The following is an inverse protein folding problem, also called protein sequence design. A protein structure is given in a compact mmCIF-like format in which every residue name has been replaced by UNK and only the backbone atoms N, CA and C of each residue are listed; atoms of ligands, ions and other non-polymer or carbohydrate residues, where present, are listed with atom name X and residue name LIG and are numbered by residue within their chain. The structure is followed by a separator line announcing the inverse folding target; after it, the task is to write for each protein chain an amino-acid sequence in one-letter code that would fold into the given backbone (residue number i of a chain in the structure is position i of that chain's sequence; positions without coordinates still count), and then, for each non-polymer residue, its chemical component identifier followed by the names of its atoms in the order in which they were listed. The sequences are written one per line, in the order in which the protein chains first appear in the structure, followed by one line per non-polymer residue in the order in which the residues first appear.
data_IF_479842721746
#
_entry.id   IF_479842721746
#
_cell.length_a   1.000
_cell.length_b   1.000
_cell.length_c   1.000
_cell.angle_alpha   90.00
_cell.angle_beta   90.00
_cell.angle_gamma   90.00
#
_symmetry.space_group_name_H-M   'P 1'
#
loop_
_entity.id
_entity.type
_entity.pdbx_description
1 polymer ?
#
# COMPACT_ATOMS: atom_id res chain seq x y z
N UNK A 1 -28.66 16.38 -36.54
CA UNK A 1 -27.41 16.68 -37.49
C UNK A 1 -26.19 15.67 -36.64
N UNK A 2 -25.81 15.15 -37.96
CA UNK A 2 -24.61 14.20 -37.72
C UNK A 2 -23.51 14.70 -36.94
N UNK A 3 -23.14 14.15 -35.90
CA UNK A 3 -21.66 14.16 -34.97
C UNK A 3 -20.60 14.11 -36.19
N UNK A 4 -19.75 15.65 -36.17
CA UNK A 4 -18.52 15.23 -37.39
C UNK A 4 -17.50 14.30 -36.78
N UNK A 5 -17.15 13.60 -37.85
CA UNK A 5 -16.46 12.23 -37.92
C UNK A 5 -15.32 12.32 -37.18
N UNK A 6 -14.33 13.75 -36.78
CA UNK A 6 -13.30 14.36 -36.27
C UNK A 6 -13.83 14.24 -35.05
N UNK A 7 -15.01 14.61 -34.79
CA UNK A 7 -15.38 14.85 -33.43
C UNK A 7 -14.87 13.39 -32.11
N UNK A 8 -16.33 12.12 -33.57
CA UNK A 8 -15.78 11.17 -32.99
C UNK A 8 -15.01 10.38 -32.76
N UNK A 9 -13.58 10.61 -33.62
CA UNK A 9 -12.13 10.07 -33.77
C UNK A 9 -11.23 11.06 -32.05
N UNK A 10 -11.76 12.18 -31.88
CA UNK A 10 -11.08 12.74 -30.54
C UNK A 10 -11.33 12.41 -29.84
N UNK A 11 -12.75 11.97 -29.48
CA UNK A 11 -13.45 11.14 -28.46
C UNK A 11 -12.94 9.80 -28.44
N UNK A 12 -12.81 9.19 -29.15
CA UNK A 12 -12.29 8.09 -29.08
C UNK A 12 -10.72 7.62 -28.29
N UNK A 13 -10.10 8.99 -28.99
CA UNK A 13 -8.02 8.91 -28.78
C UNK A 13 -8.31 8.97 -27.44
N UNK A 14 -9.12 9.91 -26.40
CA UNK A 14 -9.04 10.46 -25.03
C UNK A 14 -9.45 9.51 -24.36
N UNK A 15 -10.99 8.59 -24.65
CA UNK A 15 -11.62 7.53 -23.65
C UNK A 15 -10.71 6.21 -24.01
N UNK A 16 -9.51 5.91 -25.10
CA UNK A 16 -8.42 5.06 -25.02
C UNK A 16 -7.38 5.50 -23.60
N UNK A 17 -7.06 6.82 -23.80
CA UNK A 17 -5.86 7.49 -23.14
C UNK A 17 -6.53 7.08 -21.43
N UNK A 18 -7.99 7.32 -21.18
CA UNK A 18 -8.75 7.61 -20.27
C UNK A 18 -8.64 6.14 -19.49
N UNK A 19 -8.70 5.14 -19.93
CA UNK A 19 -8.78 3.62 -19.87
C UNK A 19 -7.20 3.16 -19.43
N UNK A 20 -6.40 3.20 -20.42
CA UNK A 20 -5.37 2.98 -20.42
C UNK A 20 -4.32 3.45 -18.76
N UNK A 21 -5.08 4.83 -18.39
CA UNK A 21 -4.69 5.85 -17.30
C UNK A 21 -5.33 4.92 -16.17
N UNK A 22 -6.37 4.96 -15.95
CA UNK A 22 -7.62 3.98 -15.14
C UNK A 22 -6.88 2.48 -15.24
N UNK A 23 -6.27 1.58 -16.19
CA UNK A 23 -6.04 0.09 -16.01
C UNK A 23 -4.46 0.31 -15.11
N UNK A 24 -3.71 1.50 -15.57
CA UNK A 24 -2.57 1.53 -14.79
C UNK A 24 -2.49 1.45 -13.06
N UNK A 25 -3.38 2.69 -13.03
CA UNK A 25 -4.22 2.96 -11.81
C UNK A 25 -4.43 2.05 -10.82
N UNK A 26 -4.98 1.09 -11.15
CA UNK A 26 -5.51 0.12 -10.92
C UNK A 26 -4.39 -0.79 -10.26
N UNK A 27 -3.39 -1.32 -11.35
CA UNK A 27 -2.34 -2.25 -10.27
C UNK A 27 -1.24 -1.55 -9.79
N UNK A 28 -1.03 -0.51 -9.76
CA UNK A 28 -0.72 0.11 -8.80
C UNK A 28 -1.65 0.02 -6.78
N UNK A 29 -2.32 0.17 -7.14
CA UNK A 29 -3.55 0.28 -6.28
C UNK A 29 -3.54 -1.12 -5.87
N UNK A 30 -3.76 -1.84 -6.34
CA UNK A 30 -3.83 -3.43 -5.91
C UNK A 30 -2.24 -4.20 -5.60
N UNK A 31 -1.39 -3.41 -5.86
CA UNK A 31 0.24 -3.86 -5.47
C UNK A 31 0.14 -3.58 -3.82
N UNK A 32 -0.02 -1.82 -3.79
CA UNK A 32 -0.10 -1.44 -2.58
C UNK A 32 -1.35 -1.80 -1.43
N UNK A 33 -2.76 -2.45 -1.97
CA UNK A 33 -3.16 -3.06 -1.45
C UNK A 33 -3.06 -4.31 -0.85
N UNK A 34 -2.19 -5.42 -1.77
CA UNK A 34 -1.72 -6.63 -1.34
C UNK A 34 -0.63 -6.20 -0.40
N UNK A 35 0.40 -5.04 -0.30
CA UNK A 35 1.21 -5.08 0.54
C UNK A 35 0.66 -4.52 1.96
N UNK A 36 -0.19 -3.68 1.84
CA UNK A 36 -1.19 -3.30 3.41
C UNK A 36 -1.42 -4.74 3.63
N UNK A 37 -1.99 -5.34 3.38
CA UNK A 37 -2.88 -7.04 3.56
C UNK A 37 -1.88 -7.48 4.09
N UNK A 38 -0.69 -7.71 4.12
CA UNK A 38 0.57 -8.74 4.16
C UNK A 38 1.06 -8.01 5.64
N UNK A 39 1.04 -6.46 5.67
CA UNK A 39 1.63 -6.25 6.72
C UNK A 39 0.33 -6.23 8.07
N UNK A 40 -0.39 -6.10 7.65
CA UNK A 40 -1.92 -6.26 8.78
C UNK A 40 -1.43 -7.92 9.00
N UNK A 41 -1.33 -8.73 8.10
CA UNK A 41 -1.83 -10.13 8.77
C UNK A 41 -0.59 -10.17 9.56
N UNK A 42 1.07 -9.60 9.27
CA UNK A 42 2.44 -9.79 9.77
C UNK A 42 1.99 -9.37 11.49
N UNK A 43 1.28 -7.95 11.71
CA UNK A 43 1.43 -7.44 13.36
C UNK A 43 0.21 -8.26 13.69
N UNK A 44 -1.08 -8.76 13.19
CA UNK A 44 -1.91 -9.44 13.99
C UNK A 44 -1.31 -11.01 14.49
N UNK A 45 -0.12 -11.44 13.71
CA UNK A 45 0.60 -12.46 14.37
C UNK A 45 1.74 -12.38 15.56
N UNK A 46 2.33 -11.18 15.06
CA UNK A 46 2.76 -10.84 16.29
C UNK A 46 2.28 -10.41 17.44
N UNK A 47 0.90 -9.51 17.91
CA UNK A 47 0.22 -9.70 18.05
C UNK A 47 -0.45 -10.63 19.11
N UNK A 48 -0.64 -11.92 17.92
CA UNK A 48 -0.57 -13.54 18.81
C UNK A 48 0.86 -13.76 19.54
N UNK A 49 1.94 -14.21 19.02
CA UNK A 49 3.04 -14.54 19.72
C UNK A 49 3.12 -13.66 20.70
N UNK A 50 2.85 -12.49 20.97
CA UNK A 50 2.59 -11.68 22.54
C UNK A 50 2.27 -12.04 23.37
N UNK A 51 1.00 -12.74 22.80
CA UNK A 51 -0.10 -12.97 23.99
C UNK A 51 0.11 -14.61 24.18
N UNK A 52 0.94 -15.06 23.68
CA UNK A 52 1.77 -16.65 24.04
C UNK A 52 3.09 -16.23 25.45
N UNK A 53 3.81 -15.40 25.43
CA UNK A 53 4.34 -15.21 26.04
C UNK A 53 3.63 -14.78 27.53
N UNK A 54 4.57 -15.22 28.77
CA UNK A 54 4.27 -14.85 30.21
C UNK A 54 4.88 -13.18 30.18
N UNK A 55 4.04 -12.60 30.74
CA UNK A 55 3.74 -11.03 31.57
C UNK A 55 5.20 -10.18 31.88
N UNK A 56 6.01 -11.47 32.46
CA UNK A 56 7.13 -11.05 33.27
C UNK A 56 8.66 -11.51 32.32
N UNK A 57 8.36 -11.42 30.43
CA UNK A 57 9.64 -11.69 30.22
C UNK A 57 9.79 -10.16 29.01
N UNK A 58 10.84 -10.23 29.45
CA UNK A 58 11.62 -8.66 29.12
C UNK A 58 11.62 -9.24 27.13
N UNK A 59 10.88 -7.78 26.65
CA UNK A 59 10.72 -7.84 25.13
C UNK A 59 11.89 -6.38 24.90
N UNK A 60 12.29 -7.56 23.85
CA UNK A 60 13.57 -5.91 23.37
C UNK A 60 13.37 -5.82 21.90
N UNK A 61 13.43 -4.56 21.29
CA UNK A 61 13.00 -4.09 19.59
C UNK A 61 14.36 -3.54 19.77
N UNK A 62 14.36 -4.42 18.16
CA UNK A 62 15.89 -4.06 17.60
C UNK A 62 15.96 -2.75 16.54
N UNK A 63 16.39 -2.35 16.87
CA UNK A 63 16.60 -0.19 16.67
C UNK A 63 17.24 0.12 15.16
N UNK A 64 17.92 -0.72 14.27
CA UNK A 64 18.21 -1.09 13.40
C UNK A 64 20.25 -0.54 13.88
N UNK A 65 20.55 -0.21 12.34
CA UNK A 65 22.33 -0.12 12.62
C UNK A 65 22.36 1.43 12.72
N UNK A 66 22.34 1.97 13.86
CA UNK A 66 22.45 3.64 13.87
C UNK A 66 24.35 3.81 14.21
N UNK A 67 24.83 3.77 12.68
CA UNK A 67 26.04 4.25 12.40
C UNK A 67 25.99 5.37 10.99
N UNK A 68 25.68 6.17 11.39
CA UNK A 68 26.14 7.59 10.70
C UNK A 68 27.61 7.50 10.82
N UNK A 69 28.77 7.12 10.16
CA UNK A 69 30.20 7.44 11.10
C UNK A 69 30.64 8.14 9.74
N UNK A 70 30.94 9.40 10.51
CA UNK A 70 32.00 10.84 10.20
C UNK A 70 33.36 9.80 10.85
N UNK A 71 34.26 9.55 9.57
CA UNK A 71 35.88 9.38 9.98
C UNK A 71 36.42 7.70 10.63
N UNK A 72 37.11 7.16 9.81
CA UNK A 72 37.49 6.22 9.49
C UNK A 72 39.03 5.41 10.59
N UNK A 73 39.03 6.43 11.70
CA UNK A 73 39.91 6.21 12.77
C UNK A 73 39.75 5.86 14.11
N UNK A 74 38.48 5.31 14.56
CA UNK A 74 38.19 4.55 15.74
C UNK A 74 37.76 3.10 15.51
N UNK A 75 38.25 2.10 14.86
CA UNK A 75 38.11 0.59 14.83
C UNK A 75 38.29 -0.31 16.11
N UNK A 76 38.68 0.46 17.44
CA UNK A 76 39.31 -0.48 18.65
C UNK A 76 37.79 -0.38 19.88
N UNK A 77 37.14 -0.39 19.50
CA UNK A 77 35.95 -0.33 20.54
C UNK A 77 34.73 -1.66 19.70
N UNK A 78 34.67 -2.40 19.24
CA UNK A 78 34.17 -3.67 18.97
C UNK A 78 32.56 -3.88 19.52
N UNK A 79 32.64 -4.28 21.09
CA UNK A 79 31.83 -5.11 21.80
C UNK A 79 30.53 -4.09 22.11
N UNK A 80 31.01 -2.90 22.84
CA UNK A 80 29.61 -2.29 22.91
C UNK A 80 28.90 -1.23 22.03
N UNK A 81 29.08 -1.18 20.93
CA UNK A 81 28.00 -1.22 19.77
C UNK A 81 27.17 -2.40 19.37
N UNK A 82 27.65 -3.52 20.26
CA UNK A 82 26.38 -4.62 20.31
C UNK A 82 25.40 -4.56 20.79
N UNK A 83 25.77 -3.66 22.50
CA UNK A 83 24.69 -3.63 22.77
C UNK A 83 23.50 -2.53 23.22
N UNK A 84 24.09 -1.58 21.73
CA UNK A 84 23.11 0.12 21.47
C UNK A 84 21.77 -0.79 20.34
N UNK A 85 22.25 -1.83 20.34
CA UNK A 85 21.37 -2.38 19.37
C UNK A 85 19.83 -2.99 19.79
N UNK A 86 19.95 -3.11 20.67
CA UNK A 86 18.32 -3.34 21.52
C UNK A 86 18.03 -2.38 22.38
N UNK A 87 16.34 -1.78 22.63
CA UNK A 87 15.91 -0.77 23.76
C UNK A 87 15.35 -1.87 24.15
N UNK A 88 15.30 -1.91 25.62
CA UNK A 88 13.88 -3.02 26.42
C UNK A 88 12.90 -1.62 26.52
N UNK A 89 11.45 -2.45 25.71
CA UNK A 89 9.93 -1.75 25.22
C UNK A 89 9.40 -2.55 26.14
N UNK A 90 8.75 -1.85 27.74
CA UNK A 90 7.43 -2.92 28.15
C UNK A 90 6.73 -3.30 27.22
N UNK A 91 6.23 -4.85 27.33
CA UNK A 91 5.16 -5.23 26.20
C UNK A 91 3.75 -4.28 26.60
N UNK A 92 3.55 -4.14 27.40
CA UNK A 92 2.53 -2.82 27.21
C UNK A 92 2.33 -2.14 26.53
N UNK A 93 3.68 -0.99 26.48
CA UNK A 93 3.80 -0.45 25.27
C UNK A 93 3.45 -0.67 23.84
N UNK A 94 4.09 -1.65 24.02
CA UNK A 94 4.00 -2.64 22.26
C UNK A 94 2.39 -3.25 22.13
N UNK A 95 1.99 -3.37 23.46
CA UNK A 95 0.57 -3.91 22.65
C UNK A 95 -0.40 -2.87 22.53
N UNK A 96 -0.23 -1.45 22.88
CA UNK A 96 -1.10 -0.14 22.46
C UNK A 96 -0.46 0.28 21.42
N UNK A 97 1.07 -0.23 20.74
CA UNK A 97 1.20 0.31 19.46
C UNK A 97 0.92 -0.59 18.31
N UNK A 98 1.15 -2.01 18.85
CA UNK A 98 0.12 -2.42 17.59
C UNK A 98 -0.86 -2.53 17.43
N UNK A 99 -1.76 -2.40 18.49
CA UNK A 99 -3.34 -1.95 18.44
C UNK A 99 -3.47 -0.82 17.19
N UNK A 100 -2.88 0.30 17.77
CA UNK A 100 -2.87 1.53 17.15
C UNK A 100 -2.51 0.99 15.53
N UNK A 101 -1.54 0.66 15.51
CA UNK A 101 -1.23 0.48 13.99
C UNK A 101 -2.25 -0.87 13.59
N UNK A 102 -2.96 -1.34 14.05
CA UNK A 102 -3.79 -2.49 13.58
C UNK A 102 -4.64 -1.63 12.85
N UNK A 103 -5.18 -0.57 13.52
CA UNK A 103 -6.50 -0.10 13.50
C UNK A 103 -5.95 0.99 12.39
N UNK A 104 -5.32 1.67 12.12
CA UNK A 104 -4.58 2.66 11.02
C UNK A 104 -4.51 1.81 9.67
N UNK A 105 -4.14 0.58 9.65
CA UNK A 105 -4.07 -0.22 8.78
C UNK A 105 -5.05 -1.02 8.61
N UNK A 106 -6.46 -1.25 9.30
CA UNK A 106 -7.12 -0.92 8.76
C UNK A 106 -8.21 -0.54 8.52
N UNK A 107 -8.39 1.26 8.66
CA UNK A 107 -8.51 1.89 7.35
C UNK A 107 -8.01 2.24 6.38
N UNK A 108 -6.47 2.43 6.41
CA UNK A 108 -6.20 2.22 4.54
C UNK A 108 -6.23 0.98 3.68
N UNK A 109 -6.60 -0.13 4.58
CA UNK A 109 -6.99 -0.89 3.61
C UNK A 109 -8.57 -0.86 2.86
N UNK A 110 -9.56 -0.36 3.82
CA UNK A 110 -10.71 0.38 3.79
C UNK A 110 -10.54 1.51 2.24
N UNK A 111 -9.90 2.62 2.51
CA UNK A 111 -9.82 3.53 2.12
C UNK A 111 -9.10 3.01 0.92
N UNK A 112 -8.17 2.13 0.51
CA UNK A 112 -7.10 1.70 -0.48
C UNK A 112 -8.72 0.83 -1.74
N UNK A 113 -9.21 -0.14 -0.92
CA UNK A 113 -10.06 -1.06 -1.19
C UNK A 113 -11.74 0.55 -2.26
N UNK A 114 -11.83 1.31 -1.47
CA UNK A 114 -12.69 2.41 -2.37
C UNK A 114 -11.95 3.01 -3.42
N UNK A 115 -11.08 3.33 -3.47
CA UNK A 115 -10.13 3.68 -4.43
C UNK A 115 -10.04 3.22 -5.64
N UNK A 116 -9.71 1.81 -5.44
CA UNK A 116 -9.63 0.43 -6.26
C UNK A 116 -11.18 0.11 -7.08
N UNK A 117 -12.22 0.06 -6.12
CA UNK A 117 -13.18 0.13 -6.59
C UNK A 117 -14.18 1.30 -7.49
N UNK A 118 -13.59 2.87 -7.49
CA UNK A 118 -13.64 3.64 -7.94
C UNK A 118 -13.01 3.69 -9.13
N UNK A 119 -11.72 3.26 -9.45
CA UNK A 119 -10.91 2.95 -10.57
C UNK A 119 -11.29 1.68 -11.65
N UNK A 120 -12.03 0.55 -10.63
CA UNK A 120 -12.32 -0.52 -12.27
C UNK A 120 -13.63 0.24 -12.35
N UNK A 121 -14.41 0.84 -11.75
CA UNK A 121 -15.98 1.59 -11.99
C UNK A 121 -15.98 2.93 -13.03
N UNK A 122 -14.49 3.26 -13.29
CA UNK A 122 -13.84 4.24 -13.98
C UNK A 122 -13.84 3.99 -15.18
N UNK A 123 -12.71 2.29 -15.04
CA UNK A 123 -11.85 1.86 -16.39
C UNK A 123 -13.82 1.01 -17.17
N UNK A 124 -14.65 0.92 -16.33
CA UNK A 124 -15.82 -0.52 -17.27
C UNK A 124 -16.07 1.12 -17.64
N UNK A 125 -16.71 2.06 -17.02
CA UNK A 125 -17.30 3.34 -17.68
C UNK A 125 -16.65 3.20 -19.43
N UNK A 126 -15.59 3.87 -19.34
CA UNK A 126 -14.65 4.03 -20.44
C UNK A 126 -14.69 2.83 -21.57
N UNK A 127 -14.78 1.33 -20.86
CA UNK A 127 -15.07 0.54 -22.09
C UNK A 127 -15.92 0.79 -22.51
N UNK A 128 -17.60 0.92 -21.96
CA UNK A 128 -18.58 0.65 -22.46
C UNK A 128 -19.07 2.21 -23.05
N UNK A 129 -18.10 3.09 -22.91
CA UNK A 129 -18.10 4.46 -23.76
C UNK A 129 -17.57 3.99 -25.38
N UNK A 130 -16.68 3.50 -25.11
CA UNK A 130 -15.98 2.77 -26.38
C UNK A 130 -16.78 1.30 -27.17
N UNK A 131 -18.04 0.76 -26.15
CA UNK A 131 -18.75 -0.06 -26.95
C UNK A 131 -20.19 0.62 -27.65
N UNK A 132 -20.28 1.57 -27.09
CA UNK A 132 -21.55 2.25 -27.80
C UNK A 132 -20.87 3.14 -29.11
N UNK A 133 -20.05 3.38 -28.79
CA UNK A 133 -19.61 4.62 -30.30
C UNK A 133 -19.39 3.21 -31.43
N UNK A 134 -18.70 1.99 -31.32
CA UNK A 134 -18.82 0.97 -32.11
C UNK A 134 -20.12 0.80 -32.63
N UNK A 135 -21.00 0.63 -31.80
CA UNK A 135 -22.22 -0.43 -31.84
C UNK A 135 -22.93 1.23 -32.71
N UNK A 136 -22.68 2.21 -32.22
CA UNK A 136 -23.57 3.28 -33.31
C UNK A 136 -22.79 3.33 -34.52
N UNK A 137 -21.48 3.22 -34.89
CA UNK A 137 -20.89 3.56 -36.52
C UNK A 137 -20.67 2.54 -37.02
N UNK A 138 -21.12 1.30 -36.58
CA UNK A 138 -21.43 0.00 -37.28
C UNK A 138 -23.02 -0.01 -37.65
N UNK A 139 -24.00 1.04 -37.35
CA UNK A 139 -25.25 0.98 -37.83
C UNK A 139 -25.64 1.92 -38.90
N UNK A 140 -24.91 2.53 -40.15
CA UNK A 140 -24.78 3.04 -41.03
C UNK A 140 -24.66 2.58 -42.08
#
# INVERSE_FOLDING_TARGET
MAIPNAALQKLLQEVETQALLSQQKITQTQAELSAKRRDARLNQLTANELKSLSQDTNVYEGVGKMYETPSPTACAFSLTILALRFIAVPPSTLNKRLASEAASLSKDITDLEKKLHYQETTYKNSRQHIEKILQTGGRS
#
